data_IF_220177833614
#
_entry.id   IF_220177833614
#
_cell.length_a   1.000
_cell.length_b   1.000
_cell.length_c   1.000
_cell.angle_alpha   90.00
_cell.angle_beta   90.00
_cell.angle_gamma   90.00
#
_symmetry.space_group_name_H-M   'P 1'
#
loop_
_entity.id
_entity.type
_entity.pdbx_description
1 polymer ?
#
# COMPACT_ATOMS: atom_id res chain seq x y z
N UNK A 1 -71.20 -10.99 2.59
CA UNK A 1 -69.81 -11.83 2.47
C UNK A 1 -68.46 -11.23 2.36
N UNK A 2 -67.79 -11.39 3.63
CA UNK A 2 -67.37 -10.74 4.58
C UNK A 2 -65.28 -10.39 3.75
N UNK A 3 -65.19 -9.35 3.81
CA UNK A 3 -63.65 -8.33 4.34
C UNK A 3 -62.70 -9.83 4.46
N UNK A 4 -62.41 -10.70 4.25
CA UNK A 4 -60.95 -10.80 5.00
C UNK A 4 -59.81 -10.76 3.97
N UNK A 5 -59.61 -9.18 4.24
CA UNK A 5 -58.20 -9.03 3.95
C UNK A 5 -57.46 -9.12 5.07
N UNK A 6 -56.85 -10.79 4.36
CA UNK A 6 -55.86 -10.79 5.65
C UNK A 6 -54.29 -10.05 5.12
N UNK A 7 -54.21 -9.07 6.17
CA UNK A 7 -53.26 -8.13 6.28
C UNK A 7 -52.06 -9.43 7.10
N UNK A 8 -51.27 -10.06 5.85
CA UNK A 8 -50.29 -11.05 6.39
C UNK A 8 -49.81 -9.69 7.23
N UNK A 9 -48.98 -9.72 8.68
CA UNK A 9 -48.44 -8.80 9.03
C UNK A 9 -46.76 -9.39 9.10
N UNK A 10 -46.42 -8.71 8.06
CA UNK A 10 -44.69 -8.73 7.98
C UNK A 10 -44.15 -8.84 9.07
N UNK A 11 -43.21 -9.84 9.27
CA UNK A 11 -42.66 -10.23 10.91
C UNK A 11 -42.00 -9.04 10.76
N UNK A 12 -41.88 -7.84 11.55
CA UNK A 12 -40.95 -6.72 12.49
C UNK A 12 -39.73 -7.33 13.40
N UNK A 13 -38.66 -6.63 12.84
CA UNK A 13 -37.76 -6.62 14.21
C UNK A 13 -37.23 -5.19 14.43
N UNK A 14 -36.69 -4.98 15.44
CA UNK A 14 -36.36 -4.10 16.00
C UNK A 14 -34.68 -3.68 15.72
N UNK A 15 -34.47 -2.85 15.32
CA UNK A 15 -33.04 -2.15 14.72
C UNK A 15 -32.70 -0.95 15.72
N UNK A 16 -31.04 -1.22 15.85
CA UNK A 16 -30.61 0.21 16.00
C UNK A 16 -29.23 0.87 15.18
N UNK A 17 -29.38 1.69 14.92
CA UNK A 17 -28.32 2.49 13.85
C UNK A 17 -27.22 2.83 14.68
N UNK A 18 -25.53 2.15 14.09
CA UNK A 18 -24.58 2.79 15.25
C UNK A 18 -23.43 3.63 13.89
N UNK A 19 -22.84 4.38 13.97
CA UNK A 19 -21.74 4.77 13.11
C UNK A 19 -20.49 5.21 13.95
N UNK A 20 -19.50 5.33 13.45
CA UNK A 20 -18.11 5.50 13.67
C UNK A 20 -18.19 7.04 13.31
N UNK A 21 -19.03 7.23 12.33
CA UNK A 21 -18.47 8.46 11.38
C UNK A 21 -19.60 9.65 11.85
N UNK A 22 -18.89 10.74 13.12
CA UNK A 22 -19.97 11.33 14.10
C UNK A 22 -20.11 12.34 13.19
N UNK A 23 -19.94 12.55 11.78
CA UNK A 23 -20.87 13.44 10.99
C UNK A 23 -22.02 13.07 10.46
N UNK A 24 -22.33 11.83 10.24
CA UNK A 24 -23.17 11.32 9.90
C UNK A 24 -24.09 10.44 11.16
N UNK A 25 -24.04 10.77 12.52
CA UNK A 25 -25.01 10.26 13.78
C UNK A 25 -25.99 10.50 13.62
N UNK A 26 -26.71 9.41 13.45
CA UNK A 26 -28.47 9.35 14.10
C UNK A 26 -29.03 9.54 14.85
N UNK A 27 -29.86 9.67 15.68
CA UNK A 27 -30.49 9.59 17.31
C UNK A 27 -30.30 7.85 17.73
N UNK A 28 -30.04 7.74 18.42
CA UNK A 28 -29.49 6.06 19.20
C UNK A 28 -31.47 5.88 19.86
N UNK A 29 -32.21 5.53 18.99
CA UNK A 29 -33.22 4.33 19.73
C UNK A 29 -33.81 3.59 18.81
N UNK A 30 -34.16 2.43 19.05
CA UNK A 30 -34.92 1.12 18.61
C UNK A 30 -35.49 1.45 17.40
N UNK A 31 -35.71 1.11 16.38
CA UNK A 31 -36.43 1.24 15.40
C UNK A 31 -37.64 -0.25 15.07
N UNK A 32 -38.74 0.01 14.45
CA UNK A 32 -39.29 -1.15 14.26
C UNK A 32 -39.09 -1.12 12.50
N UNK A 33 -38.45 -2.46 11.69
CA UNK A 33 -38.30 -2.53 10.20
C UNK A 33 -39.22 -3.66 10.24
N UNK A 34 -39.81 -4.00 8.95
CA UNK A 34 -39.99 -4.94 8.29
C UNK A 34 -38.51 -5.86 7.87
N UNK A 35 -38.77 -7.29 8.02
CA UNK A 35 -37.29 -8.43 8.37
C UNK A 35 -37.04 -8.30 6.71
N UNK A 36 -37.30 -8.32 5.66
CA UNK A 36 -37.31 -8.03 4.52
C UNK A 36 -36.33 -6.87 4.16
N UNK A 37 -36.18 -5.69 4.48
CA UNK A 37 -35.73 -4.79 4.24
C UNK A 37 -34.41 -5.04 3.47
N UNK A 38 -34.12 -3.99 2.72
CA UNK A 38 -32.62 -4.45 1.86
C UNK A 38 -31.59 -3.07 2.22
N UNK A 39 -30.64 -3.18 1.83
CA UNK A 39 -29.58 -2.10 1.99
C UNK A 39 -30.31 -1.03 1.17
N UNK A 40 -30.75 -0.92 0.05
CA UNK A 40 -31.56 0.49 -0.21
C UNK A 40 -32.34 0.72 0.82
N UNK A 41 -33.10 0.19 1.35
CA UNK A 41 -34.15 0.83 1.45
C UNK A 41 -33.98 0.97 3.38
N UNK A 42 -33.03 0.88 4.14
CA UNK A 42 -32.24 1.02 4.80
C UNK A 42 -31.40 2.51 4.71
N UNK A 43 -30.73 2.42 3.07
CA UNK A 43 -30.39 4.20 2.85
C UNK A 43 -31.61 4.93 2.50
N UNK A 44 -32.10 4.92 2.22
CA UNK A 44 -33.53 5.69 2.60
C UNK A 44 -34.00 6.36 3.96
N UNK A 45 -33.64 5.29 5.04
CA UNK A 45 -34.37 5.77 6.28
C UNK A 45 -33.13 6.70 7.10
N UNK A 46 -31.50 6.43 6.73
CA UNK A 46 -30.98 6.75 7.15
C UNK A 46 -31.17 8.23 6.82
N UNK A 47 -30.99 8.38 5.37
CA UNK A 47 -30.99 9.74 4.84
C UNK A 47 -32.10 10.48 5.29
N UNK A 48 -33.37 9.69 5.26
CA UNK A 48 -34.47 10.21 5.88
C UNK A 48 -34.18 11.19 7.53
N UNK A 49 -33.80 10.44 8.35
CA UNK A 49 -33.51 10.28 9.68
C UNK A 49 -32.79 11.77 9.84
N UNK A 50 -31.47 11.60 8.69
CA UNK A 50 -30.17 12.73 9.02
C UNK A 50 -30.76 14.00 8.36
N UNK A 51 -32.04 14.04 7.10
CA UNK A 51 -32.45 15.25 6.93
C UNK A 51 -33.39 15.67 7.96
N UNK A 52 -34.04 15.02 9.19
CA UNK A 52 -34.34 15.44 10.05
C UNK A 52 -33.59 15.93 11.28
N UNK A 53 -32.21 15.44 12.00
CA UNK A 53 -31.31 15.20 12.98
C UNK A 53 -30.39 16.71 12.50
N UNK A 54 -29.29 16.47 11.47
CA UNK A 54 -28.01 16.97 10.90
C UNK A 54 -28.62 18.30 9.75
N UNK A 55 -29.54 18.24 9.18
CA UNK A 55 -29.99 19.12 8.35
C UNK A 55 -29.07 18.94 6.97
N UNK A 56 -28.18 17.77 6.38
CA UNK A 56 -27.80 17.61 5.69
C UNK A 56 -28.63 17.13 4.43
N UNK A 57 -28.61 18.24 3.37
CA UNK A 57 -29.71 18.28 2.21
C UNK A 57 -29.38 17.47 0.89
N UNK A 58 -27.77 16.49 0.65
CA UNK A 58 -27.30 15.64 -0.23
C UNK A 58 -27.64 14.08 -0.03
N UNK A 59 -28.11 13.31 -0.70
CA UNK A 59 -28.09 12.03 0.06
C UNK A 59 -27.04 11.00 -0.19
N UNK A 60 -26.58 10.61 0.67
CA UNK A 60 -25.63 9.73 0.86
C UNK A 60 -25.19 8.31 0.70
N UNK A 61 -24.82 7.44 -0.15
CA UNK A 61 -25.13 6.21 -0.07
C UNK A 61 -24.31 4.95 1.29
N UNK A 62 -24.86 4.50 2.03
CA UNK A 62 -24.32 3.85 2.90
C UNK A 62 -24.23 1.97 3.22
N UNK A 63 -22.69 1.69 3.07
CA UNK A 63 -22.80 0.02 3.52
C UNK A 63 -23.54 0.39 5.06
N UNK A 64 -23.83 -1.27 4.99
CA UNK A 64 -24.45 -1.53 6.62
C UNK A 64 -23.53 -2.93 6.68
N UNK A 65 -23.44 -3.56 8.07
CA UNK A 65 -22.80 -3.98 8.75
C UNK A 65 -23.58 -4.76 10.02
N UNK A 66 -23.74 -5.78 9.82
CA UNK A 66 -24.47 -6.48 11.07
C UNK A 66 -23.74 -7.56 11.16
N UNK A 67 -23.41 -7.57 12.70
CA UNK A 67 -22.40 -8.34 13.29
C UNK A 67 -21.06 -8.52 12.53
N UNK A 68 -20.35 -6.89 12.26
CA UNK A 68 -19.21 -7.18 11.70
C UNK A 68 -18.87 -7.74 10.50
N UNK A 69 -20.38 -8.07 9.52
CA UNK A 69 -20.05 -8.52 8.36
C UNK A 69 -21.46 -7.55 7.27
N UNK A 70 -20.91 -7.15 6.24
CA UNK A 70 -21.58 -6.46 4.85
C UNK A 70 -23.25 -7.18 5.14
N UNK A 71 -24.09 -6.18 4.47
CA UNK A 71 -25.56 -6.81 4.53
C UNK A 71 -25.63 -6.88 3.10
N UNK A 72 -25.59 -8.31 2.55
CA UNK A 72 -25.30 -8.51 0.73
C UNK A 72 -26.60 -9.36 0.33
N UNK A 73 -27.50 -9.33 1.54
CA UNK A 73 -28.79 -9.70 1.20
C UNK A 73 -30.21 -9.22 2.16
N UNK A 74 -31.39 -9.59 2.09
CA UNK A 74 -31.97 -9.01 2.65
C UNK A 74 -31.91 -9.59 4.48
N UNK A 75 -32.45 -8.53 5.29
CA UNK A 75 -31.56 -8.64 6.52
C UNK A 75 -32.48 -10.02 7.59
N UNK A 76 -33.27 -11.09 6.63
CA UNK A 76 -34.31 -12.13 6.85
C UNK A 76 -33.03 -13.04 6.75
N UNK A 77 -32.30 -12.93 5.57
CA UNK A 77 -31.68 -13.86 5.06
C UNK A 77 -30.42 -14.28 5.97
N UNK A 78 -30.08 -12.38 5.99
CA UNK A 78 -28.64 -12.72 6.85
C UNK A 78 -28.67 -12.81 8.61
N UNK A 79 -29.62 -12.74 8.99
CA UNK A 79 -30.26 -13.06 10.21
C UNK A 79 -30.07 -14.76 10.45
N UNK A 80 -30.97 -15.48 9.65
CA UNK A 80 -30.72 -16.54 9.56
C UNK A 80 -30.05 -17.35 9.21
N UNK A 81 -28.63 -17.21 8.33
CA UNK A 81 -27.71 -17.47 8.13
C UNK A 81 -26.56 -17.25 8.82
N UNK A 82 -27.13 -16.21 9.96
CA UNK A 82 -25.75 -16.56 11.00
C UNK A 82 -26.44 -16.76 12.64
N UNK A 83 -27.98 -17.02 12.70
CA UNK A 83 -28.67 -17.94 13.66
C UNK A 83 -28.69 -16.82 14.71
N UNK A 84 -28.78 -15.35 14.06
CA UNK A 84 -29.27 -14.00 15.38
C UNK A 84 -30.69 -14.43 15.92
N UNK A 85 -30.85 -13.69 17.10
CA UNK A 85 -32.13 -14.02 17.85
C UNK A 85 -32.90 -12.93 17.51
N UNK A 86 -34.29 -13.10 16.58
CA UNK A 86 -35.07 -12.25 16.41
C UNK A 86 -35.61 -11.19 17.26
N UNK A 87 -35.46 -11.74 18.79
CA UNK A 87 -36.27 -11.43 20.18
C UNK A 87 -35.29 -9.88 20.67
N UNK A 88 -34.10 -10.12 19.74
CA UNK A 88 -32.92 -8.82 20.45
C UNK A 88 -32.94 -7.48 19.34
N UNK A 89 -32.58 -6.63 19.95
CA UNK A 89 -32.41 -5.48 19.00
C UNK A 89 -31.34 -5.40 18.37
N UNK A 90 -31.34 -5.23 16.99
CA UNK A 90 -30.07 -5.76 16.04
C UNK A 90 -29.51 -4.37 15.55
N UNK A 91 -28.30 -5.00 16.27
CA UNK A 91 -27.16 -3.17 15.93
C UNK A 91 -26.66 -3.06 14.53
N UNK A 92 -26.81 -2.16 13.71
CA UNK A 92 -26.91 -2.35 12.53
C UNK A 92 -25.86 -1.31 12.20
N UNK A 93 -24.59 -1.08 12.24
CA UNK A 93 -23.44 -0.37 11.98
C UNK A 93 -23.61 0.29 10.34
N UNK A 94 -23.70 0.89 10.30
CA UNK A 94 -23.43 1.54 8.70
C UNK A 94 -22.36 2.67 8.39
N UNK A 95 -21.66 2.64 7.73
CA UNK A 95 -20.19 3.48 7.11
C UNK A 95 -20.41 4.03 5.15
N UNK A 96 -20.03 5.31 5.24
CA UNK A 96 -20.45 6.05 3.50
C UNK A 96 -19.69 5.02 3.11
N UNK A 97 -20.43 4.49 1.51
CA UNK A 97 -20.10 4.01 0.79
C UNK A 97 -19.10 4.13 -0.31
N UNK A 98 -17.92 3.78 -0.28
CA UNK A 98 -17.19 4.22 -1.84
C UNK A 98 -17.74 3.49 -2.59
N UNK A 99 -17.96 3.89 -3.92
CA UNK A 99 -18.29 3.73 -5.15
C UNK A 99 -17.22 2.74 -5.63
N UNK A 100 -17.02 1.98 -6.39
CA UNK A 100 -16.22 0.98 -6.88
C UNK A 100 -15.26 2.25 -8.14
N UNK A 101 -13.83 2.17 -8.11
CA UNK A 101 -12.80 3.41 -8.71
C UNK A 101 -13.25 3.10 -10.28
N UNK A 102 -13.54 4.07 -10.63
CA UNK A 102 -13.43 3.73 -12.39
C UNK A 102 -12.55 4.10 -13.45
N UNK A 103 -11.98 3.27 -13.98
CA UNK A 103 -10.82 3.94 -15.25
C UNK A 103 -10.72 5.21 -15.84
N UNK A 104 -9.61 6.35 -15.14
CA UNK A 104 -9.77 7.70 -16.00
C UNK A 104 -8.37 7.47 -17.18
N UNK A 105 -8.08 7.13 -17.18
CA UNK A 105 -6.84 7.25 -18.32
C UNK A 105 -5.76 5.63 -18.04
N UNK A 106 -5.40 5.89 -19.13
CA UNK A 106 -3.96 4.56 -20.09
C UNK A 106 -3.44 4.91 -20.33
N UNK A 107 -1.84 4.81 -19.77
CA UNK A 107 0.05 5.42 -19.74
C UNK A 107 0.39 4.83 -21.01
N UNK A 108 0.47 4.29 -22.60
CA UNK A 108 0.64 3.47 -23.22
C UNK A 108 2.49 3.88 -23.12
N UNK A 109 2.86 2.49 -23.01
CA UNK A 109 4.56 1.94 -22.65
C UNK A 109 4.64 1.05 -23.88
N UNK A 110 5.94 0.90 -24.20
CA UNK A 110 6.22 0.12 -25.12
C UNK A 110 6.85 -1.22 -25.02
N UNK A 111 6.92 -1.35 -23.67
CA UNK A 111 7.19 -2.71 -22.91
C UNK A 111 6.48 -2.66 -21.42
N UNK A 112 6.91 -3.80 -20.74
CA UNK A 112 6.10 -4.21 -19.60
C UNK A 112 6.39 -2.55 -18.11
N UNK A 113 5.95 -1.86 -18.03
CA UNK A 113 5.78 -1.93 -16.60
C UNK A 113 5.89 -2.81 -15.33
N UNK A 114 7.10 -2.05 -15.10
CA UNK A 114 7.47 -3.07 -13.75
C UNK A 114 7.15 -2.80 -12.34
N UNK A 115 7.13 -1.21 -12.27
CA UNK A 115 6.96 -0.36 -10.89
C UNK A 115 6.72 0.58 -11.25
N UNK A 116 5.92 1.52 -10.27
CA UNK A 116 5.17 2.53 -10.75
C UNK A 116 5.29 3.20 -8.78
N UNK A 117 5.82 4.45 -9.00
CA UNK A 117 5.38 5.13 -7.63
C UNK A 117 5.37 6.60 -8.22
N UNK A 118 4.21 6.85 -7.23
CA UNK A 118 3.14 9.15 -7.48
C UNK A 118 3.52 9.63 -5.97
N UNK A 119 4.05 10.86 -6.80
CA UNK A 119 4.46 11.96 -5.91
C UNK A 119 3.87 13.05 -6.04
N UNK A 120 2.91 13.76 -5.68
CA UNK A 120 1.91 14.65 -5.42
C UNK A 120 1.13 14.75 -7.28
N UNK A 121 1.99 15.67 -8.43
CA UNK A 121 1.05 15.09 -9.89
C UNK A 121 1.89 14.91 -10.62
N UNK A 122 2.99 14.26 -10.29
CA UNK A 122 3.75 13.06 -11.11
C UNK A 122 3.83 11.82 -10.61
N UNK A 123 3.92 10.97 -11.97
CA UNK A 123 3.67 9.53 -11.74
C UNK A 123 5.35 8.81 -12.41
N UNK A 124 5.80 8.28 -11.85
CA UNK A 124 7.48 7.78 -11.91
C UNK A 124 7.23 6.18 -12.45
N UNK A 125 7.49 5.43 -14.05
CA UNK A 125 7.40 4.41 -14.03
C UNK A 125 8.50 3.78 -14.46
N UNK A 126 9.31 2.74 -14.05
CA UNK A 126 10.12 1.88 -14.56
C UNK A 126 9.56 0.55 -15.51
N UNK A 127 10.09 0.52 -16.96
CA UNK A 127 9.57 0.00 -17.52
C UNK A 127 11.20 -1.20 -17.93
N UNK A 128 10.74 -2.46 -18.57
CA UNK A 128 11.62 -3.57 -19.25
C UNK A 128 12.53 -3.32 -20.21
N UNK A 129 12.46 -1.98 -21.26
CA UNK A 129 13.12 -1.58 -21.95
C UNK A 129 14.22 -1.16 -21.15
N UNK A 130 14.51 -0.85 -20.05
CA UNK A 130 15.57 -0.35 -19.11
C UNK A 130 15.15 1.39 -19.29
N UNK A 131 14.31 1.86 -19.18
CA UNK A 131 13.81 3.34 -19.19
C UNK A 131 12.82 3.40 -18.22
N UNK A 132 13.39 4.64 -17.72
CA UNK A 132 12.17 5.55 -16.81
C UNK A 132 11.12 6.20 -17.20
N UNK A 133 9.93 6.30 -17.35
CA UNK A 133 8.94 7.19 -17.59
C UNK A 133 8.62 7.97 -16.56
N UNK A 134 8.35 9.81 -16.67
CA UNK A 134 7.81 10.53 -16.15
C UNK A 134 6.50 11.01 -16.78
N UNK A 135 5.55 10.74 -15.77
CA UNK A 135 4.21 11.26 -16.15
C UNK A 135 3.53 12.15 -15.73
N UNK A 136 2.35 12.81 -16.21
CA UNK A 136 1.83 13.66 -15.31
C UNK A 136 0.15 12.47 -14.91
N UNK A 137 -0.16 13.09 -13.17
CA UNK A 137 -1.58 12.28 -13.11
C UNK A 137 -2.55 12.54 -14.35
N UNK A 138 -2.62 13.90 -15.07
CA UNK A 138 -3.40 14.16 -16.55
C UNK A 138 -3.09 12.89 -17.82
N UNK A 139 -2.32 12.26 -17.31
CA UNK A 139 -1.66 11.01 -18.53
C UNK A 139 -0.95 11.89 -19.43
N UNK A 140 -0.50 12.62 -19.29
CA UNK A 140 0.83 13.47 -20.50
C UNK A 140 1.96 13.13 -20.28
N UNK A 141 2.45 12.32 -20.74
CA UNK A 141 3.92 12.04 -20.86
C UNK A 141 5.33 13.10 -20.33
N UNK A 142 5.86 12.73 -19.76
CA UNK A 142 7.09 14.16 -19.66
C UNK A 142 8.26 13.96 -20.31
N UNK A 143 8.84 12.91 -19.58
CA UNK A 143 9.92 12.92 -20.09
C UNK A 143 10.20 11.09 -20.24
N UNK A 144 11.26 10.91 -20.89
CA UNK A 144 12.23 9.38 -21.13
C UNK A 144 13.19 9.78 -20.23
N UNK A 145 13.87 8.57 -19.57
CA UNK A 145 14.92 8.84 -19.34
C UNK A 145 15.98 7.08 -19.06
N UNK A 146 17.24 7.31 -20.03
CA UNK A 146 17.48 6.02 -20.41
C UNK A 146 18.64 6.28 -19.58
N UNK A 147 19.29 5.14 -18.68
CA UNK A 147 19.96 4.81 -17.42
C UNK A 147 20.42 3.64 -17.05
N UNK A 148 19.84 2.16 -17.29
CA UNK A 148 20.00 1.27 -16.78
C UNK A 148 20.40 0.03 -17.98
N UNK A 149 21.00 -1.25 -17.74
CA UNK A 149 21.29 -1.85 -19.17
C UNK A 149 20.44 -2.86 -19.16
N UNK A 150 19.83 -3.01 -18.24
CA UNK A 150 18.70 -3.99 -17.79
C UNK A 150 17.48 -3.60 -16.73
N UNK A 151 16.14 -4.70 -17.62
CA UNK A 151 15.01 -4.39 -17.16
C UNK A 151 14.88 -3.77 -15.54
N UNK A 152 14.47 -2.53 -15.14
CA UNK A 152 14.09 -1.90 -13.84
C UNK A 152 12.92 -2.66 -13.46
N UNK A 153 13.14 -2.73 -12.08
CA UNK A 153 12.26 -3.92 -11.07
C UNK A 153 11.30 -2.80 -10.06
N UNK A 154 12.17 -1.42 -9.55
CA UNK A 154 11.74 -1.18 -8.68
C UNK A 154 12.17 0.57 -8.90
N UNK A 155 11.20 1.29 -8.29
CA UNK A 155 11.19 2.97 -8.37
C UNK A 155 11.07 3.93 -7.31
N UNK A 156 11.64 4.81 -6.92
CA UNK A 156 10.89 5.12 -5.12
C UNK A 156 11.37 6.84 -5.29
N UNK A 157 10.77 7.77 -4.75
CA UNK A 157 10.40 9.18 -4.80
C UNK A 157 11.15 9.49 -3.80
N UNK A 158 12.38 10.53 -3.13
CA UNK A 158 13.15 10.62 -2.40
C UNK A 158 12.65 12.00 -1.99
N UNK A 159 12.97 12.92 -2.95
CA UNK A 159 12.10 14.50 -2.66
C UNK A 159 11.45 14.73 -3.75
N UNK A 160 10.92 15.91 -3.58
CA UNK A 160 9.62 16.69 -4.87
C UNK A 160 9.79 18.32 -3.62
N UNK A 161 10.53 19.26 -4.99
CA UNK A 161 10.65 20.80 -4.48
C UNK A 161 9.55 21.07 -6.00
N UNK A 162 9.24 22.64 -5.47
CA UNK A 162 8.51 23.06 -6.59
C UNK A 162 9.84 22.89 -8.18
N UNK A 163 11.10 23.22 -7.80
CA UNK A 163 11.72 22.78 -9.11
C UNK A 163 12.20 21.64 -9.25
N UNK A 164 12.94 21.49 -8.23
CA UNK A 164 13.74 19.38 -8.65
C UNK A 164 13.26 18.93 -8.03
N UNK A 165 13.59 17.27 -8.40
CA UNK A 165 13.21 16.31 -7.53
C UNK A 165 13.68 15.40 -7.66
N UNK A 166 13.82 14.42 -6.80
CA UNK A 166 14.62 13.52 -6.36
C UNK A 166 14.61 11.92 -6.27
N UNK A 167 14.81 10.83 -7.01
CA UNK A 167 14.53 9.95 -6.68
C UNK A 167 15.44 8.71 -7.07
N UNK A 168 15.02 7.18 -7.02
CA UNK A 168 15.73 6.15 -7.25
C UNK A 168 14.94 4.83 -7.94
N UNK A 169 15.80 4.69 -9.13
CA UNK A 169 15.56 3.11 -9.75
C UNK A 169 16.72 1.57 -9.25
N UNK A 170 15.80 0.82 -9.28
CA UNK A 170 16.49 -0.17 -9.14
C UNK A 170 16.46 -1.43 -10.76
N UNK A 171 17.71 -2.05 -10.93
CA UNK A 171 17.77 -2.79 -11.74
C UNK A 171 18.72 -4.34 -11.82
N UNK A 172 17.79 -4.79 -12.46
CA UNK A 172 18.44 -6.25 -12.81
C UNK A 172 20.09 -6.31 -13.16
N UNK A 173 20.37 -4.90 -13.67
CA UNK A 173 21.90 -4.61 -13.78
C UNK A 173 22.83 -4.67 -12.87
N UNK A 174 22.47 -4.73 -11.59
CA UNK A 174 22.87 -5.08 -9.99
C UNK A 174 23.45 -3.68 -9.62
N UNK A 175 22.79 -2.86 -10.22
CA UNK A 175 22.30 -1.48 -9.53
C UNK A 175 21.59 -0.74 -9.45
N UNK A 176 21.55 0.35 -8.40
CA UNK A 176 20.45 1.06 -7.89
C UNK A 176 20.93 2.56 -8.47
N UNK A 177 20.00 3.43 -9.04
CA UNK A 177 21.35 4.62 -9.58
C UNK A 177 19.46 5.61 -8.73
N UNK A 178 20.16 7.07 -7.95
CA UNK A 178 19.87 7.76 -7.83
C UNK A 178 19.96 9.11 -8.49
N UNK A 179 18.48 9.60 -8.92
CA UNK A 179 18.54 10.83 -9.84
C UNK A 179 18.39 12.10 -9.21
N UNK A 180 18.85 13.16 -9.96
CA UNK A 180 17.97 14.61 -9.83
C UNK A 180 17.76 14.87 -11.10
N UNK A 181 16.34 15.66 -11.26
CA UNK A 181 15.58 16.49 -11.76
C UNK A 181 15.19 17.34 -11.75
N UNK A 182 15.92 18.40 -12.86
CA UNK A 182 15.39 19.91 -12.43
C UNK A 182 14.25 19.93 -13.44
N UNK A 183 13.05 19.96 -12.46
CA UNK A 183 11.81 19.88 -13.45
C UNK A 183 11.95 21.70 -14.53
N UNK A 184 12.40 22.26 -13.90
CA UNK A 184 12.27 23.51 -14.46
C UNK A 184 13.20 23.51 -16.04
N UNK A 185 14.57 22.70 -16.26
CA UNK A 185 14.88 22.83 -16.92
C UNK A 185 14.88 21.64 -18.03
N UNK A 186 13.93 20.61 -17.71
CA UNK A 186 13.84 19.26 -17.66
C UNK A 186 14.70 18.40 -17.97
N UNK A 187 15.72 18.64 -17.27
CA UNK A 187 17.05 17.30 -17.49
C UNK A 187 17.36 17.16 -16.09
N UNK A 188 17.37 15.34 -16.40
CA UNK A 188 17.92 14.98 -15.40
C UNK A 188 19.67 13.79 -15.31
N UNK A 189 19.75 14.63 -13.93
CA UNK A 189 21.37 13.82 -14.18
C UNK A 189 21.20 13.06 -12.83
N UNK A 190 22.31 11.57 -13.42
CA UNK A 190 22.63 10.62 -12.50
C UNK A 190 23.47 10.97 -11.80
N UNK A 191 23.42 11.25 -10.49
CA UNK A 191 24.17 11.48 -9.03
C UNK A 191 25.03 10.66 -8.95
N UNK A 192 24.19 9.32 -8.38
CA UNK A 192 24.83 8.18 -7.75
C UNK A 192 24.85 6.90 -8.45
N UNK A 193 25.55 5.80 -8.91
CA UNK A 193 25.24 4.57 -9.30
C UNK A 193 25.49 4.24 -7.80
N UNK A 194 24.67 3.27 -7.45
CA UNK A 194 25.13 2.55 -6.35
C UNK A 194 25.34 0.77 -6.66
N UNK A 195 26.44 0.85 -5.96
CA UNK A 195 27.30 -0.75 -6.83
C UNK A 195 27.74 -1.32 -5.77
N UNK A 196 27.05 -2.98 -5.63
CA UNK A 196 27.31 -3.65 -4.28
C UNK A 196 26.59 -5.17 -4.34
N UNK A 197 25.39 -5.00 -4.65
CA UNK A 197 25.20 -6.41 -5.09
C UNK A 197 25.77 -7.16 -5.85
N UNK A 198 25.68 -8.74 -5.95
CA UNK A 198 26.02 -9.15 -6.21
C UNK A 198 24.76 -10.21 -7.58
N UNK A 199 23.61 -9.95 -7.63
CA UNK A 199 22.61 -10.24 -8.67
C UNK A 199 21.40 -8.83 -8.54
N UNK A 200 20.63 -9.16 -9.72
CA UNK A 200 19.63 -8.25 -10.14
C UNK A 200 18.93 -7.86 -8.95
N UNK A 201 18.37 -6.64 -8.81
CA UNK A 201 17.59 -5.64 -7.61
C UNK A 201 16.50 -6.13 -8.21
N UNK A 202 15.80 -6.38 -6.64
CA UNK A 202 13.86 -6.53 -7.66
C UNK A 202 13.26 -5.40 -6.13
N UNK A 203 13.93 -4.71 -5.23
CA UNK A 203 12.83 -3.77 -4.66
C UNK A 203 14.02 -2.82 -4.03
N UNK A 204 13.04 -1.09 -3.79
CA UNK A 204 13.86 -0.33 -3.53
C UNK A 204 13.01 0.28 -2.33
N UNK A 205 13.56 1.05 -1.37
CA UNK A 205 12.24 1.65 -0.86
C UNK A 205 12.93 3.24 0.54
N UNK A 206 12.78 3.71 0.14
CA UNK A 206 13.65 5.17 1.14
C UNK A 206 12.16 4.94 2.23
N UNK A 207 13.45 5.61 3.53
CA UNK A 207 13.17 5.60 4.97
C UNK A 207 11.97 7.04 4.84
N UNK A 208 11.47 7.20 5.92
CA UNK A 208 10.62 8.25 6.28
C UNK A 208 10.89 9.66 5.93
N UNK A 209 12.35 9.63 6.55
CA UNK A 209 13.53 11.05 6.86
C UNK A 209 14.24 11.17 5.41
N UNK A 210 13.92 10.69 4.55
CA UNK A 210 14.46 10.33 2.91
C UNK A 210 15.86 10.38 3.29
N UNK A 211 16.56 10.23 3.70
CA UNK A 211 18.07 9.93 4.39
C UNK A 211 18.92 8.56 3.95
N UNK A 212 17.92 7.80 4.15
CA UNK A 212 18.37 6.56 3.72
C UNK A 212 17.75 5.82 2.61
N UNK A 213 17.90 4.73 2.20
CA UNK A 213 17.45 3.87 1.01
C UNK A 213 17.76 2.21 1.40
N UNK A 214 17.14 1.44 1.10
CA UNK A 214 17.03 0.11 1.31
C UNK A 214 17.12 -0.52 0.44
N UNK A 215 17.66 -1.76 -0.10
CA UNK A 215 17.43 -2.27 -1.72
C UNK A 215 17.54 -4.15 -1.05
N UNK A 216 16.63 -4.85 -1.73
CA UNK A 216 16.62 -6.19 -1.76
C UNK A 216 16.89 -6.73 -3.15
N UNK A 217 17.63 -7.86 -3.26
CA UNK A 217 17.92 -8.10 -4.23
C UNK A 217 17.93 -10.17 -4.78
N UNK A 218 18.10 -10.69 -5.56
CA UNK A 218 18.54 -12.12 -5.92
C UNK A 218 19.55 -13.08 -4.78
N UNK A 219 20.77 -11.82 -4.42
CA UNK A 219 22.08 -11.91 -3.65
C UNK A 219 21.03 -12.75 -2.15
N UNK A 220 19.83 -12.40 -2.03
CA UNK A 220 19.80 -12.46 -0.58
C UNK A 220 19.98 -11.73 0.20
N UNK A 221 20.64 -10.09 -0.13
CA UNK A 221 21.11 -9.34 0.82
C UNK A 221 19.93 -8.34 0.78
N UNK A 222 20.27 -7.47 2.21
CA UNK A 222 19.76 -6.30 2.05
C UNK A 222 20.72 -5.24 2.12
N UNK A 223 20.69 -4.44 1.66
CA UNK A 223 21.92 -3.24 1.91
C UNK A 223 21.26 -2.17 1.64
N UNK A 224 21.77 -1.11 2.46
CA UNK A 224 21.29 0.02 2.97
C UNK A 224 22.50 0.93 2.77
N UNK A 225 21.77 2.15 2.18
CA UNK A 225 22.55 3.27 1.36
C UNK A 225 22.17 4.45 1.97
N UNK A 226 22.73 5.67 1.60
CA UNK A 226 22.76 6.71 2.27
C UNK A 226 22.31 7.38 0.57
N UNK A 227 20.94 8.57 0.99
CA UNK A 227 20.18 9.09 -0.37
C UNK A 227 21.13 10.40 -0.49
N UNK A 228 22.03 10.84 0.91
CA UNK A 228 22.45 12.64 0.58
C UNK A 228 23.29 12.61 -0.20
N UNK A 229 23.12 13.92 -1.25
CA UNK A 229 24.00 14.45 -2.24
C UNK A 229 25.23 14.48 -1.93
N UNK A 230 25.23 14.90 -0.76
CA UNK A 230 27.34 15.08 0.45
C UNK A 230 27.68 13.14 0.21
N UNK A 231 28.94 13.11 0.03
CA UNK A 231 29.76 12.11 0.22
C UNK A 231 30.26 11.99 2.02
N UNK A 232 29.48 11.34 3.17
CA UNK A 232 30.10 10.93 4.53
C UNK A 232 31.48 10.54 4.46
N UNK A 233 32.45 10.08 3.02
CA UNK A 233 33.48 9.90 2.85
C UNK A 233 34.47 10.45 2.81
N UNK A 234 34.82 11.28 3.88
CA UNK A 234 36.47 11.89 3.89
C UNK A 234 37.65 11.72 5.10
N UNK A 235 36.94 10.45 5.50
CA UNK A 235 38.32 9.55 6.09
C UNK A 235 39.25 8.77 4.77
N UNK A 236 40.37 9.32 4.87
CA UNK A 236 41.56 8.44 4.89
C UNK A 236 41.90 8.05 3.35
N UNK A 237 42.62 8.62 2.03
CA UNK A 237 43.44 7.41 1.91
C UNK A 237 43.19 7.03 0.37
N UNK A 238 42.84 7.53 -0.56
CA UNK A 238 43.64 7.48 -1.99
C UNK A 238 43.83 8.31 -3.00
N UNK A 239 44.86 9.03 -3.47
CA UNK A 239 44.95 9.76 -4.48
C UNK A 239 44.67 8.97 -5.62
N UNK A 240 43.85 9.43 -6.59
CA UNK A 240 44.20 9.27 -8.46
C UNK A 240 43.12 10.50 -8.94
N UNK A 241 43.49 11.10 -9.60
CA UNK A 241 42.69 12.08 -10.81
C UNK A 241 41.72 11.37 -11.51
N UNK A 242 40.65 11.91 -10.75
CA UNK A 242 39.02 11.62 -11.23
C UNK A 242 39.01 12.36 -12.68
N UNK A 243 38.86 11.54 -13.40
CA UNK A 243 38.48 12.62 -14.89
C UNK A 243 36.91 11.78 -14.35
N UNK A 244 36.28 13.70 -14.41
CA UNK A 244 34.58 13.55 -14.68
C UNK A 244 34.44 12.39 -16.26
N UNK A 245 33.68 11.60 -15.60
CA UNK A 245 32.92 10.76 -16.31
C UNK A 245 31.36 11.22 -16.41
N UNK A 246 30.87 10.44 -17.42
CA UNK A 246 29.71 11.71 -17.41
C UNK A 246 28.47 10.38 -16.87
N UNK A 247 29.10 9.04 -16.39
CA UNK A 247 28.49 8.37 -15.45
C UNK A 247 28.42 8.38 -14.26
N UNK A 248 27.64 8.74 -13.30
CA UNK A 248 27.80 9.33 -11.79
C UNK A 248 28.62 8.21 -10.69
N UNK A 249 28.86 9.15 -9.96
CA UNK A 249 30.04 9.17 -8.90
C UNK A 249 29.44 7.29 -8.09
N UNK A 250 30.09 6.73 -8.13
CA UNK A 250 30.49 5.24 -7.64
C UNK A 250 29.69 5.47 -5.99
N UNK A 251 28.94 4.79 -5.60
CA UNK A 251 28.05 4.96 -4.18
C UNK A 251 28.35 3.48 -3.44
N UNK A 252 28.89 2.99 -2.49
CA UNK A 252 28.95 1.64 -1.10
C UNK A 252 27.52 1.44 -0.69
N UNK A 253 27.62 0.53 -0.60
CA UNK A 253 26.71 0.52 0.83
C UNK A 253 27.06 0.92 2.10
N UNK A 254 26.22 1.28 2.79
CA UNK A 254 26.78 1.72 4.63
C UNK A 254 26.71 0.63 5.33
N UNK A 255 25.99 -0.15 4.72
CA UNK A 255 25.39 -1.59 5.94
C UNK A 255 25.12 -2.83 4.73
N UNK A 256 25.70 -3.44 4.31
CA UNK A 256 24.99 -5.20 4.15
C UNK A 256 24.60 -6.11 5.37
N UNK A 257 23.13 -6.25 5.33
CA UNK A 257 22.87 -7.25 5.98
C UNK A 257 22.49 -8.70 5.42
N UNK A 258 22.94 -9.84 5.77
CA UNK A 258 22.34 -11.29 5.50
C UNK A 258 21.93 -11.87 6.51
N UNK A 259 20.77 -12.67 6.16
CA UNK A 259 19.98 -13.74 6.33
C UNK A 259 18.38 -14.32 6.57
N UNK A 260 18.56 -13.48 4.79
CA UNK A 260 17.39 -14.49 3.88
C UNK A 260 17.98 -15.65 3.20
N UNK A 261 17.60 -16.48 2.97
CA UNK A 261 18.11 -17.91 2.18
C UNK A 261 18.03 -17.93 1.08
N UNK A 262 17.11 -17.20 0.77
CA UNK A 262 16.37 -16.71 -1.10
C UNK A 262 16.70 -15.32 -1.28
N UNK A 263 15.81 -14.88 -2.43
CA UNK A 263 15.87 -13.61 -2.83
C UNK A 263 14.78 -12.54 -2.63
N UNK A 264 15.13 -11.50 -2.00
CA UNK A 264 14.22 -10.58 -1.11
C UNK A 264 13.39 -9.71 -2.42
N UNK A 265 12.18 -10.41 -2.12
CA UNK A 265 11.20 -9.82 -3.39
C UNK A 265 10.65 -8.41 -2.77
N UNK A 266 10.29 -8.28 -1.55
CA UNK A 266 9.52 -6.64 -1.12
C UNK A 266 10.43 -5.98 -0.40
N UNK A 267 10.76 -4.60 0.23
CA UNK A 267 11.20 -3.91 1.14
C UNK A 267 10.38 -2.87 1.55
N UNK A 268 10.01 -2.72 2.99
CA UNK A 268 9.71 -1.30 3.02
C UNK A 268 10.37 -0.87 4.56
N UNK A 269 9.87 0.40 4.43
CA UNK A 269 10.17 1.07 5.87
C UNK A 269 8.88 1.14 6.99
N UNK A 270 8.90 0.67 8.25
CA UNK A 270 7.81 0.95 8.94
C UNK A 270 8.41 1.75 9.52
N UNK A 271 9.51 1.83 10.32
CA UNK A 271 9.88 3.48 11.00
C UNK A 271 10.87 3.97 10.44
N UNK A 272 11.74 4.46 10.99
CA UNK A 272 13.62 5.64 10.75
C UNK A 272 14.25 4.81 10.86
N UNK A 273 14.24 3.15 11.48
CA UNK A 273 15.34 2.90 11.88
C UNK A 273 14.92 0.92 11.50
N UNK A 274 13.50 0.98 11.16
CA UNK A 274 13.09 -0.26 11.04
C UNK A 274 12.68 -0.60 9.83
N UNK A 275 12.75 -1.91 9.33
CA UNK A 275 12.94 -2.55 7.70
C UNK A 275 12.19 -3.68 7.40
N UNK A 276 11.02 -3.86 7.40
CA UNK A 276 10.52 -5.31 6.48
C UNK A 276 10.78 -5.56 5.30
N UNK A 277 11.24 -6.88 4.75
CA UNK A 277 11.37 -7.44 3.87
C UNK A 277 10.67 -8.70 3.90
N UNK A 278 10.54 -9.23 2.58
CA UNK A 278 9.75 -10.73 2.34
C UNK A 278 10.75 -11.01 1.70
N UNK A 279 10.42 -12.37 1.37
CA UNK A 279 11.58 -13.29 0.83
C UNK A 279 10.57 -14.69 -0.45
N UNK A 280 11.43 -14.97 -0.83
CA UNK A 280 11.20 -16.11 -1.77
C UNK A 280 11.21 -17.57 -0.42
N UNK A 281 12.23 -17.33 0.57
CA UNK A 281 12.55 -18.34 1.36
C UNK A 281 11.14 -18.66 2.35
N UNK A 282 9.82 -18.15 2.18
CA UNK A 282 9.09 -17.83 3.10
C UNK A 282 9.33 -17.35 4.06
N UNK A 283 9.85 -15.96 4.65
CA UNK A 283 10.29 -15.62 5.52
C UNK A 283 9.64 -14.09 5.37
N UNK A 284 8.71 -13.10 6.25
CA UNK A 284 9.28 -11.99 6.27
C UNK A 284 10.22 -11.72 7.79
N UNK A 285 11.51 -10.70 7.62
CA UNK A 285 12.27 -10.16 8.35
C UNK A 285 12.06 -9.23 8.38
N UNK A 286 12.03 -8.70 10.17
CA UNK A 286 12.19 -6.72 10.72
C UNK A 286 13.31 -6.84 11.06
N UNK A 287 13.91 -6.14 10.56
CA UNK A 287 15.41 -5.59 10.79
C UNK A 287 15.44 -3.82 10.86
N UNK A 288 16.39 -4.12 12.48
CA UNK A 288 17.08 -2.37 12.75
C UNK A 288 18.51 -2.12 11.71
N UNK A 289 17.72 -1.11 11.13
CA UNK A 289 18.89 -0.39 9.74
C UNK A 289 20.15 0.34 11.42
N UNK A 290 19.91 0.33 12.47
CA UNK A 290 21.31 1.03 13.14
C UNK A 290 21.76 0.03 14.04
N UNK A 291 21.58 -1.41 14.43
CA UNK A 291 21.97 -1.93 15.10
C UNK A 291 22.41 -3.02 13.92
N UNK A 292 22.09 -3.34 12.90
CA UNK A 292 22.31 -4.35 11.87
C UNK A 292 22.06 -5.67 11.72
N UNK A 293 20.92 -5.88 12.16
CA UNK A 293 20.36 -6.85 12.98
C UNK A 293 19.14 -6.95 12.74
N UNK A 294 18.78 -8.36 12.82
CA UNK A 294 17.43 -9.25 12.68
C UNK A 294 16.65 -9.53 13.67
N UNK A 295 15.51 -8.31 14.22
CA UNK A 295 14.97 -7.96 15.74
C UNK A 295 13.90 -8.98 15.43
N UNK A 296 13.04 -9.26 14.59
CA UNK A 296 12.13 -10.36 14.58
C UNK A 296 11.89 -11.36 12.99
N UNK A 297 11.79 -12.61 13.19
CA UNK A 297 11.42 -13.14 12.12
C UNK A 297 10.09 -13.79 11.59
N UNK A 298 9.00 -13.72 11.07
CA UNK A 298 7.92 -14.28 10.74
C UNK A 298 7.78 -15.21 9.46
N UNK A 299 7.56 -16.66 9.92
CA UNK A 299 7.89 -17.16 8.87
C UNK A 299 6.08 -17.97 8.21
N UNK A 300 6.07 -17.65 6.79
CA UNK A 300 4.84 -17.91 6.42
C UNK A 300 4.92 -19.49 5.80
N UNK A 301 3.79 -19.80 5.07
CA UNK A 301 3.59 -21.19 4.36
C UNK A 301 4.36 -21.29 3.07
N UNK A 302 3.83 -20.07 2.86
CA UNK A 302 4.28 -20.13 0.89
C UNK A 302 5.48 -18.91 0.71
N UNK A 303 6.24 -19.13 -0.11
CA UNK A 303 6.71 -17.37 -0.82
C UNK A 303 6.06 -16.04 -1.17
N UNK A 304 6.89 -15.30 -0.56
CA UNK A 304 6.27 -13.86 -1.02
C UNK A 304 7.00 -13.06 -2.02
N UNK A 305 6.00 -12.71 -2.35
CA UNK A 305 5.97 -11.65 -3.88
C UNK A 305 6.46 -10.12 -3.31
N UNK A 306 5.51 -9.84 -2.62
CA UNK A 306 5.54 -8.19 -2.18
C UNK A 306 5.07 -7.91 -0.86
N UNK A 307 5.41 -7.08 -0.15
CA UNK A 307 4.91 -6.77 0.75
C UNK A 307 4.27 -4.85 0.97
N UNK A 308 3.83 -4.67 1.85
CA UNK A 308 3.47 -3.14 1.97
C UNK A 308 2.99 -3.28 3.86
N UNK A 309 3.50 -1.82 4.05
CA UNK A 309 2.97 -1.43 5.87
C UNK A 309 2.35 -0.50 5.80
N UNK A 310 0.94 -0.60 6.46
CA UNK A 310 0.51 0.73 7.01
C UNK A 310 0.55 1.14 8.60
N UNK A 311 1.19 2.36 8.23
CA UNK A 311 1.32 3.13 9.58
C UNK A 311 -0.11 3.66 10.40
N UNK A 312 -1.18 3.20 9.55
CA UNK A 312 -2.37 4.12 10.67
C UNK A 312 -2.75 2.84 11.23
N UNK A 313 -2.55 1.00 10.80
CA UNK A 313 -3.31 -0.05 11.39
C UNK A 313 -1.64 -0.58 11.96
N UNK A 314 -0.62 -0.38 11.99
CA UNK A 314 0.41 -0.92 12.53
C UNK A 314 0.84 -2.68 11.87
N UNK A 315 0.04 -3.17 10.64
CA UNK A 315 0.21 -4.16 9.57
C UNK A 315 0.67 -4.29 8.76
N UNK A 316 1.31 -5.37 8.52
CA UNK A 316 1.90 -5.92 7.44
C UNK A 316 1.10 -6.23 6.32
N UNK A 317 0.52 -6.09 5.30
CA UNK A 317 0.09 -6.62 4.16
C UNK A 317 1.36 -7.36 3.53
N UNK A 318 0.62 -8.85 2.55
CA UNK A 318 1.61 -9.32 2.12
C UNK A 318 0.99 -10.38 0.55
N UNK A 319 1.53 -10.12 -0.07
CA UNK A 319 1.50 -11.12 -1.84
C UNK A 319 2.31 -12.41 -1.42
N UNK A 320 1.46 -13.48 -1.17
CA UNK A 320 2.45 -14.71 -1.20
C UNK A 320 2.04 -15.37 -2.68
N UNK A 321 2.85 -16.26 -2.64
CA UNK A 321 2.37 -17.19 -4.21
C UNK A 321 1.52 -17.96 -3.69
N UNK A 322 0.62 -18.39 -3.12
CA UNK A 322 -1.49 -18.70 -3.07
C UNK A 322 -2.16 -17.18 -3.61
N UNK A 323 -3.12 -17.41 -4.01
CA UNK A 323 -4.19 -16.27 -4.31
C UNK A 323 -4.50 -15.54 -2.80
N UNK A 324 -4.35 -15.92 -2.24
CA UNK A 324 -4.93 -15.00 -0.61
C UNK A 324 -3.76 -13.81 0.01
N UNK A 325 -4.14 -12.90 0.23
CA UNK A 325 -3.73 -11.60 0.61
C UNK A 325 -3.53 -11.94 2.72
N UNK A 326 -2.77 -11.38 3.08
CA UNK A 326 -2.66 -12.16 4.48
C UNK A 326 -2.02 -10.72 5.17
N UNK A 327 -2.41 -10.67 6.18
CA UNK A 327 -2.64 -9.23 7.30
C UNK A 327 -1.27 -10.04 8.35
N UNK A 328 0.11 -9.27 8.68
CA UNK A 328 0.76 -9.57 9.97
C UNK A 328 0.78 -8.86 10.95
N UNK A 329 0.73 -8.58 12.43
CA UNK A 329 0.94 -7.92 13.52
C UNK A 329 2.31 -7.73 13.35
N UNK A 330 3.74 -6.77 13.11
CA UNK A 330 4.72 -7.07 13.26
C UNK A 330 5.31 -7.63 14.53
N UNK A 331 4.43 -6.84 15.65
CA UNK A 331 4.99 -7.15 17.15
C UNK A 331 4.73 -8.85 17.63
N UNK A 332 3.61 -9.46 16.87
CA UNK A 332 3.46 -10.68 16.85
C UNK A 332 4.55 -11.50 16.86
N UNK A 333 4.62 -12.45 18.28
CA UNK A 333 6.41 -13.50 18.28
C UNK A 333 5.16 -15.10 17.52
N UNK A 334 3.98 -14.78 17.48
CA UNK A 334 3.05 -16.09 16.58
C UNK A 334 2.56 -15.50 15.46
N UNK A 335 2.96 -16.21 14.32
CA UNK A 335 2.63 -15.42 13.19
C UNK A 335 0.83 -16.30 12.82
N UNK A 336 0.38 -15.62 13.64
CA UNK A 336 -1.25 -15.32 13.91
C UNK A 336 -1.59 -14.36 12.36
N UNK A 337 -2.44 -14.95 11.64
CA UNK A 337 -3.03 -14.86 10.04
C UNK A 337 -4.25 -14.27 11.05
N UNK A 338 -3.97 -12.98 11.41
CA UNK A 338 -5.27 -11.86 11.68
C UNK A 338 -6.52 -11.78 11.07
N UNK A 339 -6.02 -11.89 9.27
CA UNK A 339 -7.30 -11.33 8.66
C UNK A 339 -6.64 -12.36 7.36
N UNK A 340 -7.69 -13.43 6.62
CA UNK A 340 -7.16 -13.86 5.30
C UNK A 340 -8.29 -12.84 4.55
N UNK A 341 -7.82 -11.87 3.48
CA UNK A 341 -8.77 -11.67 2.39
C UNK A 341 -8.60 -12.09 1.26
N UNK A 342 -10.04 -13.01 1.08
CA UNK A 342 -9.85 -13.69 -0.40
C UNK A 342 -10.46 -12.11 -1.25
N UNK A 343 -9.99 -11.87 -2.29
CA UNK A 343 -9.71 -10.74 -3.28
C UNK A 343 -10.85 -11.37 -4.39
#
# INVERSE_FOLDING_TARGET
MDNINVNKSVPQVQIRFLTKQKQYAVPDFPLSVHTSIVSNELNTLINELLKESSNIKNEIEFDFLVCSQFLRTSLIEHITEKNISTEDVISIEYVEKYPPPEPQDCLIHDDWVSAIAVCEKWILTGCYDNTLHIWTCKGKHHLVIPGHTSPIKAVAWISLTNDTASFVSASQDQTAIIWDWNIMENSVDCIHVCRGHERGLEAVNINYDKTIMATGAWDTMLKIWSTANQDENEDGESTSKRLKSEHGKTRIPKRTMKGHKEAISGVVWSDKIEIITSSWDHTIKIWDSELGGIKHELTGNKSFFDLDYSPLSHTIITASADRHIRLYDPRSTEGSLEHMIMI
#
